data_IF_608179811069
#
_entry.id   IF_608179811069
#
_cell.length_a   1.000
_cell.length_b   1.000
_cell.length_c   1.000
_cell.angle_alpha   90.00
_cell.angle_beta   90.00
_cell.angle_gamma   90.00
#
_symmetry.space_group_name_H-M   'P 1'
#
loop_
_entity.id
_entity.type
_entity.pdbx_description
1 polymer ?
#
# COMPACT_ATOMS: atom_id res chain seq x y z
N UNK A 1 -6.44 6.32 11.03
CA UNK A 1 -6.59 6.70 9.62
C UNK A 1 -4.87 6.18 8.74
N UNK A 2 -3.87 5.77 9.12
CA UNK A 2 -2.77 4.95 8.90
C UNK A 2 -2.85 3.57 8.52
N UNK A 3 -3.77 2.87 9.48
CA UNK A 3 -4.16 1.33 8.86
C UNK A 3 -4.95 1.89 7.18
N UNK A 4 -6.04 2.29 8.09
CA UNK A 4 -6.91 2.60 6.14
C UNK A 4 -5.72 2.75 4.78
N UNK A 5 -5.01 3.89 5.19
CA UNK A 5 -3.85 4.23 4.06
C UNK A 5 -3.39 2.64 3.68
N UNK A 6 -2.37 2.24 4.33
CA UNK A 6 -1.35 1.68 4.45
C UNK A 6 -2.62 0.30 3.61
N UNK A 7 -3.62 -0.41 4.07
CA UNK A 7 -4.84 -1.33 3.54
C UNK A 7 -5.07 -0.87 2.13
N UNK A 8 -5.42 0.41 1.73
CA UNK A 8 -5.64 0.59 0.88
C UNK A 8 -4.31 0.79 -0.53
N UNK A 9 -3.02 1.24 -0.08
CA UNK A 9 -1.68 0.69 -0.79
C UNK A 9 -1.29 -0.54 -0.88
N UNK A 10 -1.85 -1.67 -0.08
CA UNK A 10 -2.01 -3.44 -0.46
C UNK A 10 -2.73 -3.56 -1.32
N UNK A 11 -4.04 -3.21 -1.24
CA UNK A 11 -4.79 -2.98 -2.05
C UNK A 11 -4.66 -3.29 -3.57
N UNK A 12 -3.90 -1.89 -3.78
CA UNK A 12 -3.85 -1.47 -5.06
C UNK A 12 -2.27 -2.35 -5.62
N UNK A 13 -1.48 -2.29 -4.79
CA UNK A 13 -0.17 -3.21 -5.01
C UNK A 13 -0.52 -4.80 -5.18
N UNK A 14 -1.37 -5.50 -4.44
CA UNK A 14 -1.73 -6.60 -4.96
C UNK A 14 -2.65 -6.73 -6.46
N UNK A 15 -3.97 -5.76 -6.61
CA UNK A 15 -4.16 -5.23 -8.17
C UNK A 15 -3.34 -5.42 -9.14
N UNK A 16 -2.66 -4.59 -8.65
CA UNK A 16 -1.19 -4.55 -10.08
C UNK A 16 -0.18 -5.38 -10.07
N UNK A 17 -0.05 -6.49 -8.82
CA UNK A 17 0.34 -7.84 -9.18
C UNK A 17 -0.01 -8.37 -10.04
N UNK A 18 -1.84 -8.61 -9.31
CA UNK A 18 -2.65 -9.96 -10.25
C UNK A 18 -2.26 -9.63 -11.50
N UNK A 19 -2.93 -8.62 -12.03
CA UNK A 19 -3.11 -7.67 -13.54
C UNK A 19 -1.96 -8.41 -14.29
N UNK A 20 -0.59 -7.90 -13.79
CA UNK A 20 0.12 -8.23 -14.26
C UNK A 20 0.70 -9.39 -14.09
N UNK A 21 0.27 -10.73 -14.18
CA UNK A 21 0.52 -12.58 -14.04
C UNK A 21 -0.76 -12.31 -15.14
N UNK A 22 -1.59 -11.73 -15.09
CA UNK A 22 -2.58 -12.03 -15.74
C UNK A 22 -2.58 -11.62 -17.46
N UNK A 23 -1.99 -10.73 -17.33
CA UNK A 23 -1.30 -9.80 -18.76
C UNK A 23 -0.19 -10.94 -19.28
N UNK A 24 1.20 -11.30 -18.51
CA UNK A 24 1.68 -12.15 -18.72
C UNK A 24 1.31 -13.72 -19.72
N UNK A 25 0.28 -14.23 -18.69
CA UNK A 25 -0.57 -15.35 -18.74
C UNK A 25 -0.81 -15.48 -20.07
N UNK A 26 -2.12 -14.61 -20.59
CA UNK A 26 -2.75 -14.17 -21.49
C UNK A 26 -1.57 -13.46 -22.63
N UNK A 27 -0.41 -13.01 -22.61
CA UNK A 27 0.25 -12.88 -23.88
C UNK A 27 0.74 -14.27 -24.05
N UNK A 28 1.20 -15.04 -23.18
CA UNK A 28 1.67 -16.24 -23.85
C UNK A 28 0.70 -17.46 -24.36
N UNK A 29 -0.59 -17.20 -23.88
CA UNK A 29 -1.64 -17.99 -24.55
C UNK A 29 -2.09 -17.22 -25.69
N UNK A 30 -1.32 -16.32 -26.19
CA UNK A 30 -1.74 -15.65 -27.59
C UNK A 30 -3.31 -14.90 -27.85
N UNK A 31 -3.82 -14.71 -26.62
CA UNK A 31 -5.25 -13.81 -26.46
C UNK A 31 -4.91 -12.27 -26.13
N UNK A 32 -4.66 -11.45 -27.27
CA UNK A 32 -3.76 -9.99 -27.18
C UNK A 32 -5.03 -9.02 -26.73
N UNK A 33 -6.32 -9.35 -26.74
CA UNK A 33 -7.14 -7.93 -26.05
C UNK A 33 -7.61 -8.17 -24.77
N UNK A 34 -7.26 -9.90 -24.29
CA UNK A 34 -7.41 -9.94 -22.70
C UNK A 34 -6.22 -9.53 -22.12
N UNK A 35 -4.75 -9.71 -22.76
CA UNK A 35 -3.43 -9.11 -22.33
C UNK A 35 -3.09 -7.96 -21.97
N UNK A 36 -4.02 -6.71 -23.46
CA UNK A 36 -4.19 -5.52 -23.32
C UNK A 36 -5.26 -4.82 -22.55
N UNK A 37 -5.59 -5.81 -22.13
CA UNK A 37 -6.82 -5.58 -21.03
C UNK A 37 -6.67 -5.70 -19.32
N UNK A 38 -5.82 -6.65 -19.33
CA UNK A 38 -4.94 -6.52 -18.05
C UNK A 38 -3.63 -5.76 -17.47
N UNK A 39 -3.55 -5.38 -19.05
CA UNK A 39 -2.42 -4.59 -18.88
C UNK A 39 -2.32 -3.13 -18.43
N UNK A 40 -3.62 -2.40 -18.59
CA UNK A 40 -3.88 -1.17 -18.33
C UNK A 40 -4.70 -1.41 -17.31
N UNK A 41 -5.20 -2.04 -16.78
CA UNK A 41 -6.15 -2.38 -15.36
C UNK A 41 -4.69 -2.03 -14.27
N UNK A 42 -3.17 -2.99 -14.83
CA UNK A 42 -2.27 -2.84 -14.05
C UNK A 42 -1.59 -1.56 -13.86
N UNK A 43 -1.80 -0.83 -15.19
CA UNK A 43 -1.40 0.00 -15.40
C UNK A 43 -2.08 1.33 -14.42
N UNK A 44 -3.37 1.45 -14.68
CA UNK A 44 -4.25 1.79 -13.64
C UNK A 44 -4.19 1.92 -12.16
N UNK A 45 -3.96 0.82 -11.43
CA UNK A 45 -3.52 0.45 -10.14
C UNK A 45 -2.44 0.89 -9.71
N UNK A 46 -0.98 0.64 -10.78
CA UNK A 46 0.51 1.65 -10.12
C UNK A 46 0.03 3.02 -10.14
N UNK A 47 -0.60 3.57 -11.43
CA UNK A 47 -0.93 5.20 -11.14
C UNK A 47 -2.40 5.34 -10.14
N UNK A 48 -2.35 4.95 -9.58
CA UNK A 48 -3.44 5.08 -8.38
C UNK A 48 -2.56 5.08 -7.24
N UNK A 49 -1.60 4.07 -7.40
CA UNK A 49 -0.59 3.81 -6.32
C UNK A 49 0.35 4.99 -5.93
N UNK A 50 1.07 5.63 -6.71
CA UNK A 50 1.69 6.10 -7.13
C UNK A 50 1.13 7.58 -7.06
N UNK A 51 -0.02 7.84 -7.20
CA UNK A 51 -0.41 9.28 -6.49
C UNK A 51 -0.91 9.67 -5.53
N UNK A 52 -1.21 8.40 -4.94
CA UNK A 52 -1.75 8.23 -3.21
C UNK A 52 -0.52 8.43 -2.42
N UNK A 53 0.73 7.69 -3.05
CA UNK A 53 1.87 8.11 -2.56
C UNK A 53 2.62 9.33 -2.66
N UNK A 54 2.44 10.25 -3.60
CA UNK A 54 3.01 11.37 -3.96
C UNK A 54 2.24 12.60 -3.16
N UNK A 55 1.54 12.52 -2.22
CA UNK A 55 0.72 13.51 -1.20
C UNK A 55 1.39 13.45 -0.41
N UNK A 56 2.28 14.95 -0.59
CA UNK A 56 3.25 15.01 0.95
C UNK A 56 2.99 14.98 2.11
N UNK A 57 3.19 13.96 3.15
CA UNK A 57 3.21 13.30 4.18
C UNK A 57 3.69 15.10 4.79
N UNK A 58 3.21 15.88 5.56
CA UNK A 58 4.23 17.22 6.36
C UNK A 58 4.33 16.13 7.56
N UNK A 59 5.38 15.71 8.06
CA UNK A 59 5.98 15.15 9.01
C UNK A 59 6.45 16.39 9.96
N UNK A 60 5.65 16.38 11.12
CA UNK A 60 6.29 17.32 11.76
C UNK A 60 7.22 16.70 12.54
N UNK A 61 8.18 17.46 12.30
CA UNK A 61 9.63 16.72 13.47
C UNK A 61 9.72 17.31 14.43
N UNK A 62 8.93 17.84 14.99
CA UNK A 62 8.92 18.61 16.61
C UNK A 62 7.78 17.59 17.12
N UNK A 63 7.10 16.48 16.78
CA UNK A 63 6.63 15.47 17.43
C UNK A 63 7.76 14.60 17.87
N UNK A 64 8.02 14.56 18.95
CA UNK A 64 9.13 13.63 19.53
C UNK A 64 8.67 11.98 19.88
N UNK A 65 9.57 10.71 19.15
CA UNK A 65 8.98 9.90 19.33
C UNK A 65 8.92 9.40 20.48
N UNK A 66 8.88 9.76 21.76
CA UNK A 66 8.88 9.28 22.48
C UNK A 66 7.48 8.82 23.38
N UNK A 67 6.55 9.27 22.47
CA UNK A 67 4.74 8.54 22.99
C UNK A 67 4.61 7.04 22.43
N UNK A 68 5.37 6.83 21.53
CA UNK A 68 5.04 5.47 21.24
C UNK A 68 5.12 4.32 22.00
N UNK A 69 6.52 4.39 22.88
CA UNK A 69 6.36 3.58 24.36
C UNK A 69 5.69 3.82 25.02
N UNK A 70 4.63 3.00 25.36
CA UNK A 70 3.75 3.28 26.91
C UNK A 70 4.34 2.58 27.75
N UNK A 71 4.80 2.91 28.68
CA UNK A 71 5.14 2.24 29.84
C UNK A 71 4.68 1.39 30.41
N UNK A 72 5.61 -0.19 30.36
CA UNK A 72 5.36 -1.43 30.60
C UNK A 72 4.76 -0.74 32.40
N UNK A 73 3.59 -1.22 32.73
CA UNK A 73 3.51 -0.79 34.40
C UNK A 73 4.52 -0.33 35.37
N UNK A 74 4.50 0.98 35.55
CA UNK A 74 4.87 0.74 36.79
C UNK A 74 4.26 0.24 38.29
N UNK A 75 4.22 -0.58 38.53
CA UNK A 75 3.60 -0.96 39.63
C UNK A 75 3.80 -0.39 40.77
N UNK A 76 3.58 0.46 41.65
CA UNK A 76 4.19 0.96 42.94
C UNK A 76 3.72 0.35 43.96
N UNK A 77 4.88 -0.28 44.52
CA UNK A 77 4.46 -1.26 45.76
C UNK A 77 4.24 -0.36 46.72
N UNK A 78 3.23 -0.66 47.94
CA UNK A 78 3.43 -0.26 49.15
C UNK A 78 3.36 -1.03 50.23
N UNK A 79 4.14 -0.47 51.05
CA UNK A 79 4.15 -1.29 52.60
C UNK A 79 3.14 -0.88 53.20
#
# INVERSE_FOLDING_TARGET
MTVWTSFMDLVHLIGALGCLVLTGGFAADGEPARAVFYGLLTMAFAVALAHRRARPRVLDLRETPADRAAPLGRTTGSR
#
